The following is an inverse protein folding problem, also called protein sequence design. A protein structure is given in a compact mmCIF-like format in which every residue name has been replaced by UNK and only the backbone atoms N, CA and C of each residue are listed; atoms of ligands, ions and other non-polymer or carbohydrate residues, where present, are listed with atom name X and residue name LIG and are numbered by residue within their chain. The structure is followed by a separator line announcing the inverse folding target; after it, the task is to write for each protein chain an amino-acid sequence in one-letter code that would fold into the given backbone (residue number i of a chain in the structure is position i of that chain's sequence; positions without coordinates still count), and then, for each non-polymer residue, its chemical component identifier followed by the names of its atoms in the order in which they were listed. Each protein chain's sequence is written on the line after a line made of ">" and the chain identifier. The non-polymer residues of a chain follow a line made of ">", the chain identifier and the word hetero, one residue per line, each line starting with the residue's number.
data_IF_044334266316
#
_entry.id   IF_044334266316
#
_cell.length_a   1.000
_cell.length_b   1.000
_cell.length_c   1.000
_cell.angle_alpha   90.00
_cell.angle_beta   90.00
_cell.angle_gamma   90.00
#
_symmetry.space_group_name_H-M   'P 1'
#
loop_
_entity.id
_entity.type
_entity.pdbx_description
1 polymer ?
#
# COMPACT_ATOMS: atom_id res chain seq x y z
N UNK A 1 -12.72 7.78 24.05
CA UNK A 1 -12.09 7.73 22.67
C UNK A 1 -12.89 6.48 21.82
N UNK A 2 -14.01 6.74 21.04
CA UNK A 2 -14.97 5.44 20.36
C UNK A 2 -14.18 5.08 19.42
N UNK A 3 -14.82 4.13 18.67
CA UNK A 3 -14.50 3.48 17.01
C UNK A 3 -14.79 4.43 15.99
N UNK A 4 -13.40 4.56 15.16
CA UNK A 4 -13.83 5.48 13.90
C UNK A 4 -13.30 4.70 12.89
N UNK A 5 -14.19 5.21 11.78
CA UNK A 5 -14.36 4.45 10.85
C UNK A 5 -13.47 4.54 9.56
N UNK A 6 -13.40 3.68 8.41
CA UNK A 6 -12.06 3.40 7.80
C UNK A 6 -12.29 4.80 6.72
N UNK A 7 -11.40 5.58 6.60
CA UNK A 7 -11.26 6.73 5.81
C UNK A 7 -11.94 6.58 4.09
N UNK A 8 -11.11 5.03 3.78
CA UNK A 8 -11.38 4.87 2.28
C UNK A 8 -12.72 4.46 2.59
N UNK A 9 -13.26 3.23 2.79
CA UNK A 9 -14.50 2.96 3.23
C UNK A 9 -15.66 4.31 3.09
N UNK A 10 -15.14 4.78 4.18
CA UNK A 10 -16.48 6.34 4.28
C UNK A 10 -16.37 7.50 3.07
N UNK A 11 -15.73 7.45 2.31
CA UNK A 11 -15.22 7.63 1.17
C UNK A 11 -15.81 7.11 -0.75
N UNK A 12 -16.22 5.87 -0.85
CA UNK A 12 -16.26 4.86 -1.57
C UNK A 12 -17.18 5.61 -2.54
N UNK A 13 -17.09 5.88 -3.56
CA UNK A 13 -18.16 5.83 -4.70
C UNK A 13 -18.65 7.55 -4.68
N UNK A 14 -17.52 8.40 -4.05
CA UNK A 14 -17.74 9.68 -4.26
C UNK A 14 -16.20 10.60 -4.27
N UNK A 15 -15.45 10.70 -3.47
CA UNK A 15 -13.96 10.50 -3.87
C UNK A 15 -12.79 9.42 -3.96
N UNK A 16 -12.78 8.31 -3.64
CA UNK A 16 -12.55 7.01 -3.46
C UNK A 16 -13.05 6.04 -4.66
N UNK A 17 -12.55 5.90 -5.44
CA UNK A 17 -12.61 4.72 -6.12
C UNK A 17 -12.02 3.10 -5.77
N UNK A 18 -12.91 2.32 -6.45
CA UNK A 18 -12.58 0.63 -6.28
C UNK A 18 -11.10 0.37 -7.05
N UNK A 19 -10.40 -0.45 -6.26
CA UNK A 19 -9.00 -0.99 -6.74
C UNK A 19 -9.70 -2.27 -8.02
N UNK A 20 -10.54 -3.01 -7.65
CA UNK A 20 -10.91 -3.48 -8.42
C UNK A 20 -11.90 -3.02 -9.47
N UNK A 21 -11.89 -4.05 -10.74
CA UNK A 21 -12.76 -2.76 -11.63
C UNK A 21 -12.87 -4.08 -12.50
N UNK A 22 -14.69 -4.75 -12.51
CA UNK A 22 -14.82 -5.90 -12.78
C UNK A 22 -16.66 -5.37 -12.70
N UNK A 23 -16.91 -6.69 -13.28
CA UNK A 23 -18.81 -7.16 -12.56
C UNK A 23 -18.60 -8.88 -13.13
N UNK A 24 -19.17 -9.42 -12.31
CA UNK A 24 -19.58 -10.66 -12.79
C UNK A 24 -20.83 -11.19 -12.17
N UNK A 25 -21.84 -12.21 -12.39
CA UNK A 25 -22.98 -12.93 -11.71
C UNK A 25 -23.09 -13.25 -10.58
N UNK A 26 -23.61 -12.94 -9.85
CA UNK A 26 -23.30 -13.55 -8.00
C UNK A 26 -23.01 -14.54 -7.48
N UNK A 27 -22.93 -15.72 -8.46
CA UNK A 27 -22.80 -16.99 -8.48
C UNK A 27 -21.49 -17.19 -8.74
N UNK A 28 -20.48 -16.58 -9.73
CA UNK A 28 -19.04 -16.40 -10.29
C UNK A 28 -18.92 -15.67 -9.07
N UNK A 29 -19.47 -14.59 -8.20
CA UNK A 29 -18.26 -13.25 -7.67
C UNK A 29 -17.40 -13.60 -6.84
N UNK A 30 -17.45 -14.94 -5.70
CA UNK A 30 -16.33 -15.14 -5.30
C UNK A 30 -15.14 -16.01 -5.89
N UNK A 31 -15.56 -16.62 -7.23
CA UNK A 31 -14.32 -17.00 -7.76
C UNK A 31 -13.18 -16.13 -8.19
N UNK A 32 -14.10 -14.55 -8.55
CA UNK A 32 -13.26 -13.86 -9.46
C UNK A 32 -12.61 -13.27 -8.12
N UNK A 33 -13.37 -12.95 -6.85
CA UNK A 33 -12.45 -12.48 -5.60
C UNK A 33 -11.42 -13.25 -5.05
N UNK A 34 -11.11 -14.40 -5.21
CA UNK A 34 -10.44 -15.63 -4.86
C UNK A 34 -9.41 -15.26 -6.15
N UNK A 35 -9.35 -15.19 -7.21
CA UNK A 35 -8.38 -14.82 -8.59
C UNK A 35 -7.86 -13.45 -7.92
N UNK A 36 -8.54 -12.71 -7.63
CA UNK A 36 -8.07 -11.26 -7.16
C UNK A 36 -6.88 -11.38 -6.33
N UNK A 37 -7.46 -12.05 -5.35
CA UNK A 37 -6.46 -12.19 -4.23
C UNK A 37 -4.86 -12.89 -4.39
N UNK A 38 -5.33 -13.96 -5.01
CA UNK A 38 -4.11 -14.85 -5.43
C UNK A 38 -2.87 -13.98 -6.17
N UNK A 39 -3.85 -13.01 -7.65
CA UNK A 39 -3.26 -12.37 -8.62
C UNK A 39 -2.08 -11.50 -7.21
N UNK A 40 -2.98 -10.82 -6.19
CA UNK A 40 -2.51 -9.68 -5.42
C UNK A 40 -1.06 -10.23 -4.35
N UNK A 41 -1.42 -11.24 -4.08
CA UNK A 41 -0.67 -12.27 -3.12
C UNK A 41 0.58 -12.56 -3.78
N UNK A 42 0.56 -12.93 -5.42
CA UNK A 42 1.91 -13.45 -5.91
C UNK A 42 2.47 -12.37 -6.21
N UNK A 43 1.53 -10.96 -6.61
CA UNK A 43 2.55 -9.98 -6.64
C UNK A 43 3.65 -9.50 -5.86
N UNK A 44 3.15 -9.64 -4.48
CA UNK A 44 3.64 -8.87 -3.50
C UNK A 44 4.81 -9.84 -3.11
N UNK A 45 4.74 -10.96 -3.15
CA UNK A 45 5.67 -12.28 -3.02
C UNK A 45 6.55 -12.33 -3.67
N UNK A 46 6.55 -11.91 -5.26
CA UNK A 46 6.86 -11.73 -6.32
C UNK A 46 8.25 -10.59 -6.17
N UNK A 47 7.70 -8.87 -5.63
CA UNK A 47 8.34 -7.89 -5.58
C UNK A 47 9.07 -8.29 -4.22
N UNK A 48 8.53 -8.77 -3.33
CA UNK A 48 9.52 -8.86 -2.07
C UNK A 48 10.82 -9.96 -2.19
N UNK A 49 11.04 -10.85 -2.77
CA UNK A 49 11.97 -12.03 -3.63
C UNK A 49 12.64 -11.03 -3.90
N UNK A 50 12.49 -10.45 -5.43
CA UNK A 50 13.56 -9.68 -5.84
C UNK A 50 13.82 -8.11 -6.30
N UNK A 51 12.91 -7.51 -5.06
CA UNK A 51 13.42 -6.48 -4.44
C UNK A 51 14.26 -6.49 -3.04
N UNK A 52 15.30 -7.20 -3.40
CA UNK A 52 16.08 -7.45 -1.83
C UNK A 52 17.28 -6.04 -1.57
N UNK A 53 16.48 -5.02 -1.36
CA UNK A 53 16.90 -4.13 -0.71
C UNK A 53 17.27 -4.03 0.67
N UNK A 54 18.76 -3.51 0.51
CA UNK A 54 18.95 -3.14 2.04
C UNK A 54 18.10 -2.28 3.18
N UNK A 55 16.97 -1.50 2.32
CA UNK A 55 16.39 -0.44 3.13
C UNK A 55 15.24 -1.04 3.12
N UNK A 56 14.55 -2.21 2.74
CA UNK A 56 13.63 -3.03 3.09
C UNK A 56 11.74 -2.24 2.34
N UNK A 57 12.20 -1.49 1.28
CA UNK A 57 10.78 -0.46 1.07
C UNK A 57 10.48 -1.16 -0.44
N UNK A 58 9.75 -2.20 -0.58
CA UNK A 58 8.56 -2.59 -1.16
C UNK A 58 8.15 -1.31 -2.54
N UNK A 59 7.74 -0.76 -2.31
CA UNK A 59 7.42 0.59 -2.56
C UNK A 59 6.17 0.26 -3.50
N UNK A 60 5.54 -0.59 -3.41
CA UNK A 60 4.08 -1.05 -4.10
C UNK A 60 2.99 0.20 -3.25
N UNK A 61 2.68 0.94 -4.35
CA UNK A 61 1.55 1.60 -3.54
C UNK A 61 0.44 1.13 -3.59
N UNK A 62 -0.38 0.70 -4.40
CA UNK A 62 -1.74 -0.03 -5.12
C UNK A 62 -1.70 -0.92 -6.14
N UNK A 63 -2.19 -1.47 -5.89
CA UNK A 63 -2.50 -2.62 -7.17
C UNK A 63 -3.86 -2.39 -7.94
N UNK A 64 -4.06 -2.52 -9.20
CA UNK A 64 -5.21 -1.90 -9.52
C UNK A 64 -5.58 -3.27 -10.84
N UNK A 65 -7.43 -3.94 -10.60
CA UNK A 65 -7.06 -4.98 -11.44
C UNK A 65 -8.51 -4.57 -12.12
N UNK A 66 -8.69 -4.76 -13.65
CA UNK A 66 -9.73 -4.56 -14.44
C UNK A 66 -9.65 -5.94 -15.23
N UNK A 67 -10.53 -5.84 -15.20
CA UNK A 67 -11.27 -7.64 -15.93
C UNK A 67 -12.22 -7.31 -17.06
N UNK A 68 -11.69 -7.23 -17.78
CA UNK A 68 -12.64 -7.64 -19.36
C UNK A 68 -12.66 -9.06 -19.48
N UNK A 69 -13.68 -9.33 -20.73
CA UNK A 69 -14.11 -10.84 -20.80
C UNK A 69 -12.54 -11.40 -21.23
N UNK A 70 -11.64 -11.09 -21.91
CA UNK A 70 -10.74 -11.41 -22.53
C UNK A 70 -9.45 -11.24 -22.23
N UNK A 71 -9.71 -10.45 -20.90
CA UNK A 71 -8.56 -9.60 -20.62
C UNK A 71 -8.12 -9.02 -18.99
N UNK A 72 -7.50 -9.74 -18.94
CA UNK A 72 -7.32 -8.79 -17.11
C UNK A 72 -5.90 -8.20 -17.29
N UNK A 73 -6.53 -6.80 -17.09
CA UNK A 73 -5.49 -5.86 -16.75
C UNK A 73 -5.29 -5.85 -15.53
N UNK A 74 -3.57 -5.75 -15.04
CA UNK A 74 -3.24 -5.30 -13.88
C UNK A 74 -2.00 -4.10 -13.97
N UNK A 75 -2.54 -3.07 -13.28
CA UNK A 75 -1.88 -1.60 -12.75
C UNK A 75 -1.12 -1.72 -11.42
N UNK A 76 0.10 -1.89 -11.57
CA UNK A 76 0.76 -1.61 -10.27
C UNK A 76 1.44 -0.05 -10.27
N UNK A 77 0.94 0.24 -8.93
CA UNK A 77 1.08 1.62 -9.54
C UNK A 77 2.70 1.77 -8.28
N UNK A 78 4.15 1.79 -8.25
CA UNK A 78 5.15 2.19 -7.89
C UNK A 78 5.74 3.40 -7.49
N UNK A 79 6.58 3.43 -6.31
CA UNK A 79 7.17 4.82 -6.41
C UNK A 79 8.74 4.42 -7.06
N UNK A 80 9.22 2.99 -6.72
CA UNK A 80 10.50 3.03 -7.58
C UNK A 80 10.78 2.24 -8.41
N UNK A 81 9.80 2.04 -9.92
CA UNK A 81 10.03 1.11 -10.49
C UNK A 81 10.92 0.44 -11.34
N UNK A 82 12.24 1.45 -11.01
CA UNK A 82 13.81 1.00 -11.92
C UNK A 82 13.99 0.09 -11.11
N UNK A 83 14.24 -0.08 -9.58
CA UNK A 83 14.18 -0.90 -9.10
C UNK A 83 13.92 -2.58 -9.30
N UNK A 84 12.97 -2.70 -9.88
CA UNK A 84 12.37 -3.84 -10.22
C UNK A 84 13.05 -4.07 -11.83
N UNK A 85 12.97 -2.90 -12.57
CA UNK A 85 13.29 -3.19 -13.60
C UNK A 85 14.58 -3.40 -14.12
N UNK A 86 15.54 -2.53 -13.86
CA UNK A 86 17.00 -2.57 -14.02
C UNK A 86 17.68 -3.36 -13.32
N UNK A 87 16.98 -4.24 -12.38
CA UNK A 87 17.95 -5.49 -11.73
C UNK A 87 17.38 -6.79 -12.63
N UNK A 88 16.51 -6.58 -13.64
CA UNK A 88 16.72 -8.19 -14.52
C UNK A 88 15.81 -7.16 -16.00
N UNK A 89 16.32 -7.19 -16.99
CA UNK A 89 15.54 -7.21 -18.12
C UNK A 89 14.88 -8.14 -18.43
N UNK A 90 13.63 -7.75 -18.47
CA UNK A 90 12.17 -9.07 -19.16
C UNK A 90 11.79 -9.42 -17.50
N UNK A 91 12.24 -9.16 -16.39
CA UNK A 91 11.18 -9.46 -15.06
C UNK A 91 9.70 -9.28 -15.21
N UNK A 92 9.67 -8.11 -15.93
CA UNK A 92 7.73 -8.22 -16.29
C UNK A 92 7.17 -9.33 -16.81
N UNK A 93 8.14 -10.10 -17.96
CA UNK A 93 7.53 -11.17 -18.74
C UNK A 93 7.60 -12.24 -18.06
N UNK A 94 8.65 -12.75 -17.00
CA UNK A 94 8.55 -13.43 -16.10
C UNK A 94 7.28 -13.73 -15.17
N UNK A 95 6.88 -12.37 -14.21
CA UNK A 95 5.81 -12.38 -14.07
C UNK A 95 4.94 -12.66 -14.39
N UNK A 96 4.35 -12.27 -15.56
CA UNK A 96 3.33 -12.61 -16.76
C UNK A 96 3.22 -13.98 -17.27
N UNK A 97 4.16 -14.45 -17.32
CA UNK A 97 4.38 -16.22 -17.56
C UNK A 97 3.74 -16.66 -16.30
N UNK A 98 4.26 -16.53 -15.12
CA UNK A 98 4.29 -16.86 -13.67
C UNK A 98 2.48 -17.44 -13.42
N UNK A 99 2.19 -16.10 -13.55
CA UNK A 99 0.82 -15.50 -13.33
C UNK A 99 0.07 -16.68 -14.18
N UNK A 100 0.41 -16.42 -15.74
CA UNK A 100 -0.47 -17.01 -16.63
C UNK A 100 -0.67 -18.40 -16.58
N UNK A 101 0.47 -19.19 -15.74
CA UNK A 101 0.90 -20.38 -15.56
C UNK A 101 0.38 -21.16 -14.33
N UNK A 102 -0.01 -20.11 -13.37
CA UNK A 102 -1.19 -20.39 -12.03
C UNK A 102 -2.48 -20.43 -11.97
N UNK A 103 -2.96 -19.22 -13.10
CA UNK A 103 -4.28 -19.53 -13.42
C UNK A 103 -4.99 -20.18 -14.71
N UNK A 104 -4.06 -20.65 -14.72
CA UNK A 104 -5.15 -21.68 -16.12
C UNK A 104 -5.74 -20.93 -17.10
N UNK A 105 -5.59 -19.19 -17.53
CA UNK A 105 -6.05 -18.44 -18.22
C UNK A 105 -6.18 -19.06 -19.55
N UNK A 106 -6.59 -20.35 -19.62
CA UNK A 106 -7.31 -21.12 -20.63
C UNK A 106 -7.40 -19.99 -21.97
N UNK A 107 -8.39 -19.44 -22.03
CA UNK A 107 -9.11 -18.52 -22.83
C UNK A 107 -8.82 -16.65 -22.10
N UNK A 108 -8.28 -16.30 -21.44
CA UNK A 108 -7.94 -15.20 -20.95
C UNK A 108 -6.68 -14.38 -20.59
N UNK A 109 -6.27 -13.66 -21.39
CA UNK A 109 -4.85 -12.77 -21.80
C UNK A 109 -4.87 -12.07 -20.03
N UNK A 110 -3.43 -11.94 -20.05
CA UNK A 110 -3.20 -10.99 -18.71
C UNK A 110 -2.22 -10.07 -19.06
N UNK A 111 -2.50 -8.87 -18.92
CA UNK A 111 -1.17 -7.92 -19.13
C UNK A 111 -1.44 -7.11 -17.82
N UNK A 112 -0.20 -6.73 -17.91
CA UNK A 112 0.26 -6.21 -16.51
C UNK A 112 1.66 -4.96 -16.98
N UNK A 113 1.11 -3.87 -16.50
CA UNK A 113 1.44 -2.44 -16.38
C UNK A 113 1.76 -1.69 -15.25
N UNK A 114 3.19 -1.09 -15.29
CA UNK A 114 3.63 -1.14 -13.78
C UNK A 114 3.99 0.63 -14.36
N UNK A 115 2.98 1.54 -13.63
CA UNK A 115 3.10 3.08 -13.76
C UNK A 115 4.18 3.64 -12.68
N UNK A 116 4.54 4.79 -12.56
CA UNK A 116 6.12 5.11 -11.47
C UNK A 116 4.62 6.50 -10.99
N UNK A 117 4.56 6.35 -9.66
CA UNK A 117 4.32 7.65 -8.68
C UNK A 117 5.07 8.21 -8.91
N UNK A 118 4.08 9.57 -8.82
CA UNK A 118 5.58 10.90 -9.19
C UNK A 118 6.51 11.17 -7.56
N UNK A 119 5.37 11.18 -6.93
CA UNK A 119 5.73 11.21 -5.50
C UNK A 119 5.49 10.31 -4.48
N UNK A 120 6.80 9.53 -4.49
CA UNK A 120 6.31 8.05 -3.55
C UNK A 120 6.28 8.18 -2.21
N UNK A 121 6.67 8.91 -1.65
CA UNK A 121 6.64 9.57 -0.04
C UNK A 121 5.23 10.05 0.15
N UNK A 122 4.13 10.78 -1.00
CA UNK A 122 2.73 10.97 -0.58
C UNK A 122 1.98 10.02 -0.46
N UNK A 123 2.65 8.16 -0.73
CA UNK A 123 1.60 7.37 -0.56
C UNK A 123 1.58 7.10 0.95
N UNK A 124 0.87 6.54 1.55
CA UNK A 124 1.20 6.04 2.92
C UNK A 124 1.15 4.67 3.43
N UNK A 125 1.40 4.05 2.10
CA UNK A 125 1.51 2.83 1.84
C UNK A 125 3.34 2.54 1.59
N UNK A 126 4.08 3.23 1.20
CA UNK A 126 4.90 3.35 0.86
C UNK A 126 5.78 3.99 1.76
N UNK A 127 5.01 4.83 2.62
CA UNK A 127 5.57 6.04 4.04
C UNK A 127 5.57 4.82 5.02
N UNK A 128 4.78 3.68 5.29
CA UNK A 128 4.32 3.04 5.65
C UNK A 128 5.60 1.98 6.24
N UNK A 129 5.63 1.35 5.13
CA UNK A 129 7.21 0.83 5.39
C UNK A 129 8.32 0.96 5.19
N UNK A 130 8.33 2.51 5.05
CA UNK A 130 9.62 3.14 5.26
C UNK A 130 9.80 3.08 7.32
N UNK A 131 8.75 3.34 7.48
CA UNK A 131 8.68 3.52 9.38
C UNK A 131 8.71 2.17 9.45
N UNK A 132 7.97 0.89 9.12
CA UNK A 132 8.54 -0.50 9.69
C UNK A 132 10.02 -0.74 9.33
N UNK A 133 10.69 -0.37 7.83
CA UNK A 133 11.82 -0.48 8.10
C UNK A 133 13.20 0.08 8.98
N UNK A 134 12.64 1.64 9.02
CA UNK A 134 13.47 1.97 10.77
C UNK A 134 12.95 1.69 11.60
N UNK A 135 12.17 0.85 11.73
CA UNK A 135 11.77 0.24 13.54
C UNK A 135 12.10 -0.70 13.57
N UNK A 136 12.22 -1.67 12.57
CA UNK A 136 12.88 -3.15 12.65
C UNK A 136 14.20 -2.92 12.64
N UNK A 137 15.12 -1.80 12.14
CA UNK A 137 16.43 -1.58 12.52
C UNK A 137 16.52 -0.89 14.02
N UNK A 138 15.69 -1.08 14.65
CA UNK A 138 15.52 -0.49 16.38
C UNK A 138 16.00 1.12 16.17
N UNK A 139 15.84 1.79 15.08
CA UNK A 139 15.67 3.32 15.30
C UNK A 139 14.30 3.54 15.81
N UNK A 140 14.98 5.04 16.97
CA UNK A 140 13.82 5.24 17.78
C UNK A 140 12.41 5.79 17.30
N UNK A 141 11.29 5.25 17.29
CA UNK A 141 10.02 5.63 17.00
C UNK A 141 9.87 7.30 16.58
N UNK A 142 10.40 8.27 17.34
CA UNK A 142 10.04 9.45 17.68
C UNK A 142 11.04 9.77 16.28
N UNK A 143 12.16 9.65 16.20
CA UNK A 143 13.22 9.72 15.06
C UNK A 143 12.78 9.58 13.72
N UNK A 144 11.75 8.12 13.70
CA UNK A 144 11.07 7.64 12.62
C UNK A 144 10.00 8.43 11.98
N UNK A 145 9.23 8.66 12.80
CA UNK A 145 8.17 9.52 12.77
C UNK A 145 8.59 10.37 12.24
N UNK A 146 9.06 11.69 13.08
CA UNK A 146 9.70 13.08 12.10
C UNK A 146 10.57 12.71 10.96
N UNK A 147 11.31 12.11 10.85
CA UNK A 147 11.73 11.70 9.16
C UNK A 147 10.76 11.17 8.46
N UNK A 148 9.70 10.84 8.53
CA UNK A 148 8.72 10.55 7.77
C UNK A 148 7.46 11.34 7.77
N UNK A 149 7.60 12.27 8.64
CA UNK A 149 7.07 14.02 8.38
C UNK A 149 7.58 14.55 7.34
N UNK A 150 8.67 14.74 7.67
CA UNK A 150 9.79 15.40 6.65
C UNK A 150 9.80 15.44 5.16
N UNK A 151 9.43 13.74 5.19
CA UNK A 151 10.12 13.62 3.79
C UNK A 151 8.11 13.51 3.07
N UNK A 152 7.72 13.25 4.04
CA UNK A 152 6.05 14.26 3.34
C UNK A 152 5.51 15.46 3.08
N UNK A 153 6.20 16.18 3.63
CA UNK A 153 6.11 17.74 3.77
C UNK A 153 6.63 17.80 2.20
N UNK A 154 7.82 17.10 2.03
CA UNK A 154 8.71 17.73 0.58
C UNK A 154 7.91 16.87 -0.48
N UNK A 155 6.58 15.74 -0.14
CA UNK A 155 5.78 15.39 -0.90
C UNK A 155 5.19 16.00 -1.65
N UNK A 156 4.49 17.67 -1.21
CA UNK A 156 3.69 18.93 -0.92
C UNK A 156 2.26 18.36 -0.76
N UNK A 157 1.90 17.24 0.76
CA UNK A 157 0.90 16.87 1.16
C UNK A 157 0.74 18.26 1.91
N UNK A 158 -1.03 18.77 2.22
CA UNK A 158 -1.87 19.39 3.41
C UNK A 158 -1.39 18.79 4.74
N UNK A 159 -1.20 17.55 5.04
CA UNK A 159 -1.57 16.95 6.64
C UNK A 159 -1.26 15.93 6.93
N UNK A 160 -0.56 15.12 7.54
CA UNK A 160 -0.36 13.64 7.96
C UNK A 160 -0.85 13.68 9.30
N UNK A 161 -1.42 12.68 9.35
CA UNK A 161 -1.61 11.90 10.85
C UNK A 161 -1.20 10.72 11.01
N UNK A 162 0.17 10.58 11.66
CA UNK A 162 0.60 9.16 11.96
C UNK A 162 0.07 8.49 13.51
N UNK A 163 0.25 8.01 13.13
CA UNK A 163 -0.01 6.25 14.66
C UNK A 163 0.81 5.04 14.78
N UNK A 164 1.40 5.34 15.84
CA UNK A 164 2.27 3.67 16.05
C UNK A 164 1.29 2.60 17.54
N UNK A 165 1.07 1.92 17.51
CA UNK A 165 0.55 0.94 18.54
C UNK A 165 1.14 0.03 19.04
N UNK A 166 1.52 -0.36 20.34
CA UNK A 166 1.99 -1.44 20.73
C UNK A 166 3.06 -1.68 21.58
N UNK A 167 4.14 -2.45 22.09
CA UNK A 167 5.22 -2.62 22.61
C UNK A 167 6.13 -1.55 21.81
N UNK A 168 6.31 -0.32 22.05
CA UNK A 168 7.26 1.11 21.53
C UNK A 168 8.29 0.85 22.77
N UNK A 169 9.54 0.77 22.09
CA UNK A 169 10.73 0.49 22.62
C UNK A 169 10.71 -0.95 23.18
N UNK A 170 10.05 -2.09 23.35
CA UNK A 170 10.23 -3.25 24.00
C UNK A 170 9.78 -2.99 25.38
N UNK A 171 8.84 -1.87 25.63
CA UNK A 171 8.30 -1.94 27.04
C UNK A 171 7.40 -2.82 27.59
N UNK A 172 7.27 -3.17 28.48
CA UNK A 172 5.92 -4.54 29.17
C UNK A 172 4.93 -3.90 28.71
N UNK A 173 3.93 -3.00 28.73
CA UNK A 173 3.20 -2.03 28.87
C UNK A 173 2.89 -1.57 27.34
N UNK A 174 1.93 -1.93 26.40
CA UNK A 174 1.71 -1.48 25.12
C UNK A 174 1.17 -0.24 25.37
N UNK A 175 1.50 1.04 24.65
CA UNK A 175 1.29 2.28 24.48
C UNK A 175 0.50 2.45 23.02
N UNK A 176 -0.10 3.98 23.39
CA UNK A 176 -0.49 4.31 21.45
C UNK A 176 0.30 6.15 21.12
N UNK A 177 1.22 5.80 20.44
CA UNK A 177 1.88 7.29 20.22
C UNK A 177 1.04 8.12 18.70
N UNK A 178 0.93 9.11 18.62
CA UNK A 178 0.55 10.08 17.53
C UNK A 178 0.68 10.75 17.46
N UNK A 179 1.72 11.56 16.07
CA UNK A 179 1.77 12.69 15.62
C UNK A 179 0.80 13.55 14.84
N UNK A 180 0.09 14.51 14.59
CA UNK A 180 -0.27 14.96 13.51
C UNK A 180 0.32 16.73 13.16
N UNK A 181 0.56 16.65 11.78
CA UNK A 181 1.23 17.56 11.55
C UNK A 181 -0.22 18.41 10.31
N UNK A 182 -0.17 19.46 10.46
CA UNK A 182 -1.27 19.99 9.37
C UNK A 182 -2.59 19.72 9.10
N UNK A 183 -3.34 19.40 8.72
CA UNK A 183 -4.53 19.38 8.51
C UNK A 183 -5.52 18.30 8.07
N UNK A 184 -5.95 17.55 8.93
CA UNK A 184 -6.58 16.33 8.72
C UNK A 184 -8.25 15.76 8.94
N UNK A 185 -9.08 16.30 7.88
CA UNK A 185 -10.10 16.67 8.23
C UNK A 185 -11.32 15.02 7.97
N UNK A 186 -11.13 14.20 8.77
CA UNK A 186 -11.57 12.76 8.74
C UNK A 186 -13.21 12.61 8.40
N UNK A 187 -14.10 13.95 9.16
CA UNK A 187 -15.47 14.24 8.86
C UNK A 187 -15.75 14.91 7.48
N UNK A 188 -15.30 15.06 6.69
CA UNK A 188 -15.39 16.10 5.66
C UNK A 188 -15.12 14.77 4.40
N UNK A 189 -16.69 14.21 3.74
CA UNK A 189 -16.62 13.45 2.79
C UNK A 189 -15.89 13.99 1.31
N UNK A 190 -15.81 15.09 0.79
CA UNK A 190 -14.83 15.69 0.08
C UNK A 190 -13.43 15.80 -0.18
N UNK A 191 -13.04 15.86 1.44
CA UNK A 191 -11.59 15.70 1.55
C UNK A 191 -11.36 14.38 1.15
N UNK A 192 -10.13 14.58 0.54
CA UNK A 192 -9.23 13.69 -0.31
C UNK A 192 -8.47 13.00 0.43
N UNK A 193 -8.35 11.84 1.50
CA UNK A 193 -7.93 11.08 2.36
C UNK A 193 -7.28 10.06 2.06
N UNK A 194 -5.95 10.10 1.63
CA UNK A 194 -5.34 8.46 1.57
C UNK A 194 -4.87 7.67 2.68
N UNK A 195 -5.12 6.79 3.13
CA UNK A 195 -4.81 5.80 4.27
C UNK A 195 -4.23 4.95 4.14
N UNK A 196 -3.42 4.08 4.96
CA UNK A 196 -2.72 2.64 5.20
C UNK A 196 -3.17 2.43 6.57
N UNK A 197 -3.27 0.95 6.93
CA UNK A 197 -2.74 0.12 8.29
C UNK A 197 -1.69 -0.55 7.50
N UNK A 198 -0.45 -0.57 8.30
CA UNK A 198 0.16 -2.02 8.31
C UNK A 198 0.80 -2.54 9.47
N UNK A 199 1.59 -3.76 9.60
CA UNK A 199 1.81 -4.63 10.80
C UNK A 199 2.87 -4.85 10.65
N UNK A 200 4.03 -4.21 11.64
CA UNK A 200 5.38 -4.60 11.65
C UNK A 200 5.66 -5.85 12.75
N UNK A 201 6.37 -6.80 12.68
CA UNK A 201 6.33 -8.24 13.46
C UNK A 201 8.50 -7.17 14.46
N UNK A 202 7.98 -7.38 15.31
CA UNK A 202 9.48 -6.83 15.91
C UNK A 202 9.63 -7.89 16.98
N UNK A 203 10.74 -8.14 17.45
CA UNK A 203 11.44 -9.26 18.97
C UNK A 203 10.06 -9.38 19.81
N UNK A 204 9.79 -8.11 20.09
CA UNK A 204 9.04 -8.08 21.42
C UNK A 204 7.32 -8.17 21.32
N UNK A 205 7.17 -8.07 19.74
CA UNK A 205 5.94 -8.62 19.34
C UNK A 205 5.29 -7.42 18.20
N UNK A 206 3.95 -7.20 18.07
CA UNK A 206 3.64 -6.97 16.93
C UNK A 206 2.88 -5.23 17.17
N UNK A 207 3.59 -4.63 15.98
CA UNK A 207 3.21 -3.24 16.19
C UNK A 207 2.34 -2.77 15.22
N UNK A 208 1.42 -1.85 15.21
CA UNK A 208 0.56 -1.72 14.38
C UNK A 208 0.58 0.25 13.99
N UNK A 209 0.73 0.39 12.63
CA UNK A 209 1.45 1.38 12.22
C UNK A 209 -0.12 1.84 11.35
N UNK A 210 -0.71 2.99 11.64
CA UNK A 210 -1.70 3.86 10.82
C UNK A 210 -1.45 5.00 10.08
N UNK A 211 -1.60 5.29 9.35
CA UNK A 211 -1.29 7.05 8.40
C UNK A 211 -2.25 7.01 7.85
N UNK A 212 -2.80 8.38 7.75
CA UNK A 212 -3.83 9.31 6.99
C UNK A 212 -2.89 10.64 6.24
N UNK A 213 -2.96 10.26 5.16
CA UNK A 213 -2.31 11.84 4.65
C UNK A 213 -3.98 12.83 4.14
N UNK A 214 -3.61 13.54 4.11
CA UNK A 214 -4.47 14.63 3.30
C UNK A 214 -4.33 14.88 2.09
N UNK A 215 -4.60 14.67 0.79
CA UNK A 215 -4.45 15.14 -0.47
C UNK A 215 -4.90 16.11 -0.70
N UNK A 216 -4.73 17.69 -1.68
CA UNK A 216 -5.16 18.65 -1.79
C UNK A 216 -6.26 18.24 -2.83
N UNK A 217 -7.65 18.50 -2.86
CA UNK A 217 -8.17 18.13 -3.92
C UNK A 217 -8.17 19.98 -4.64
N UNK A 218 -7.81 19.83 -5.95
CA UNK A 218 -8.49 20.26 -7.12
C UNK A 218 -10.29 19.43 -6.91
#
# INVERSE_FOLDING_TARGET
>A
MGQKINPLGFRLGTTQSHHSLWFTQPKNYSEGLQEDQKIRDFIKKYVQKNMKIPSGVEGIARIEIQKRIDLIQVIIYMGFPKLLIENRPGGIEELQMNLQKEFHCVNRKLNITITRIAKPYGSPNILAEFIAGQLKNRVSFRKAMKKAIELTEQADTKGIQVQISGRIDGKEIARVEWIREGRVPLQTIRAKIDYCSYTVRTIYGVLGIKIWIFIDGE
#
